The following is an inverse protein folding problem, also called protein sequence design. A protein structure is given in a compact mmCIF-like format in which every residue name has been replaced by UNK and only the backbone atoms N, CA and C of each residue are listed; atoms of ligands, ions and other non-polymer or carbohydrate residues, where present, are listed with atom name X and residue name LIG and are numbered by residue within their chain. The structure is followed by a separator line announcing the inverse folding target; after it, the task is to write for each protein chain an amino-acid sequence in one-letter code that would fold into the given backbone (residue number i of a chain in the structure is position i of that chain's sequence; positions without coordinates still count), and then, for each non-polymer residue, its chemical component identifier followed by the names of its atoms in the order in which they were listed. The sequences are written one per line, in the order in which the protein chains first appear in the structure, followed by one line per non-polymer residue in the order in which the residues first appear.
data_IF_553777005514
#
_entry.id   IF_553777005514
#
_cell.length_a   1.000
_cell.length_b   1.000
_cell.length_c   1.000
_cell.angle_alpha   90.00
_cell.angle_beta   90.00
_cell.angle_gamma   90.00
#
_symmetry.space_group_name_H-M   'P 1'
#
loop_
_entity.id
_entity.type
_entity.pdbx_description
1 polymer ?
#
# COMPACT_ATOMS: atom_id res chain seq x y z
N UNK A 1 16.89 -19.68 -7.14
CA UNK A 1 17.46 -19.15 -8.42
C UNK A 1 18.24 -18.12 -8.00
N UNK A 2 19.43 -17.64 -7.72
CA UNK A 2 20.59 -16.32 -6.98
C UNK A 2 20.01 -15.41 -6.74
N UNK A 3 20.24 -15.25 -5.27
CA UNK A 3 20.17 -14.24 -4.75
C UNK A 3 20.73 -12.90 -5.68
N UNK A 4 20.28 -11.69 -5.56
CA UNK A 4 20.59 -10.23 -5.71
C UNK A 4 20.74 -9.44 -4.12
N UNK A 5 21.46 -10.05 -3.49
CA UNK A 5 22.20 -8.85 -2.42
C UNK A 5 21.95 -7.12 -3.25
N UNK A 6 21.75 -6.26 -2.64
CA UNK A 6 21.88 -4.87 -2.44
C UNK A 6 23.13 -4.79 -2.55
N UNK A 7 23.62 -4.31 -4.19
CA UNK A 7 25.11 -3.44 -4.05
C UNK A 7 25.55 -2.23 -3.10
N UNK A 8 25.95 -1.98 -2.47
CA UNK A 8 26.34 -0.81 -1.86
C UNK A 8 27.25 0.19 -2.47
N UNK A 9 27.88 -0.24 -3.83
CA UNK A 9 29.08 0.44 -4.05
C UNK A 9 28.67 1.49 -4.82
N UNK A 10 27.46 2.47 -5.07
CA UNK A 10 27.01 3.30 -5.87
C UNK A 10 27.69 3.74 -7.00
N UNK A 11 27.85 2.56 -7.69
CA UNK A 11 28.37 2.01 -9.36
C UNK A 11 27.23 2.57 -10.32
N UNK A 12 27.39 3.08 -10.99
CA UNK A 12 26.36 2.98 -11.87
C UNK A 12 25.81 1.92 -12.61
N UNK A 13 25.14 1.45 -12.21
CA UNK A 13 24.50 0.30 -13.21
C UNK A 13 24.61 0.19 -14.76
N UNK A 14 25.24 -0.72 -14.85
CA UNK A 14 25.79 -0.96 -16.77
C UNK A 14 24.48 -0.17 -17.40
N UNK A 15 24.65 0.70 -18.82
CA UNK A 15 23.46 1.12 -19.40
C UNK A 15 22.52 -0.01 -19.87
N UNK A 16 21.81 -0.29 -19.33
CA UNK A 16 20.55 -1.31 -19.75
C UNK A 16 20.02 -0.49 -20.95
N UNK A 17 19.06 -0.82 -21.96
CA UNK A 17 18.48 -0.16 -22.60
C UNK A 17 17.41 0.06 -21.85
N UNK A 18 16.25 1.25 -22.11
CA UNK A 18 14.90 1.51 -21.16
C UNK A 18 13.94 0.61 -22.29
N UNK A 19 13.20 -0.53 -21.78
CA UNK A 19 12.33 -0.98 -21.75
C UNK A 19 12.68 -2.29 -22.72
N UNK A 20 14.56 -2.42 -21.85
CA UNK A 20 14.56 -4.07 -22.43
C UNK A 20 13.91 -4.89 -21.19
N UNK A 21 13.59 -5.99 -22.18
CA UNK A 21 13.78 -7.44 -21.38
C UNK A 21 14.11 -7.92 -19.88
N UNK A 22 13.34 -8.05 -18.86
CA UNK A 22 14.09 -8.47 -17.69
C UNK A 22 13.51 -9.89 -17.09
N UNK A 23 12.27 -10.39 -17.44
CA UNK A 23 11.65 -11.21 -17.21
C UNK A 23 11.56 -12.12 -18.57
N UNK A 24 11.49 -13.50 -18.71
CA UNK A 24 10.86 -14.18 -19.67
C UNK A 24 9.90 -14.04 -19.79
N UNK A 25 8.93 -14.06 -20.97
CA UNK A 25 7.64 -14.72 -21.68
C UNK A 25 7.19 -15.51 -20.42
N UNK A 26 5.80 -15.45 -20.40
CA UNK A 26 5.00 -16.02 -19.86
C UNK A 26 4.88 -15.78 -17.78
N UNK A 27 6.02 -15.41 -17.62
CA UNK A 27 6.47 -14.58 -16.19
C UNK A 27 5.48 -14.33 -15.84
N UNK A 28 4.65 -14.63 -14.07
CA UNK A 28 3.85 -14.30 -13.64
C UNK A 28 4.66 -12.38 -12.84
N UNK A 29 5.57 -12.54 -13.02
CA UNK A 29 6.07 -11.08 -12.52
C UNK A 29 5.42 -9.95 -13.38
N UNK A 30 4.71 -9.01 -12.39
CA UNK A 30 4.49 -7.44 -13.32
C UNK A 30 5.68 -6.61 -13.31
N UNK A 31 6.95 -6.75 -12.97
CA UNK A 31 8.07 -5.90 -13.35
C UNK A 31 8.46 -6.56 -14.49
N UNK A 32 8.48 -6.43 -15.56
CA UNK A 32 8.79 -7.38 -17.04
C UNK A 32 9.81 -6.12 -17.90
N UNK A 33 10.15 -4.88 -17.94
CA UNK A 33 10.70 -4.25 -18.98
C UNK A 33 11.66 -2.99 -17.41
N UNK A 34 13.04 -3.08 -17.92
CA UNK A 34 14.15 -2.62 -17.38
C UNK A 34 13.51 -0.62 -17.35
N UNK A 35 12.74 -0.14 -16.27
CA UNK A 35 13.33 1.19 -16.54
C UNK A 35 14.25 2.17 -14.94
N UNK A 36 14.90 2.64 -15.39
CA UNK A 36 15.33 3.39 -14.60
C UNK A 36 14.80 4.36 -13.64
N UNK A 37 13.78 3.79 -12.96
CA UNK A 37 12.75 4.03 -11.89
C UNK A 37 13.25 3.87 -10.65
N UNK A 38 13.14 4.34 -9.80
CA UNK A 38 13.44 4.14 -8.00
C UNK A 38 11.79 4.36 -7.54
N UNK A 39 11.55 3.20 -7.49
CA UNK A 39 10.21 2.87 -6.90
C UNK A 39 10.32 3.74 -5.59
N UNK A 40 9.09 4.58 -5.31
CA UNK A 40 8.74 4.84 -4.19
C UNK A 40 9.18 3.86 -2.80
N UNK A 41 10.07 3.59 -1.45
CA UNK A 41 9.77 3.16 -0.54
C UNK A 41 8.51 3.34 0.80
N UNK A 42 7.85 2.18 1.10
CA UNK A 42 6.93 2.58 1.60
C UNK A 42 7.48 3.20 3.40
N UNK A 43 6.88 4.63 3.70
CA UNK A 43 7.14 4.97 4.44
C UNK A 43 8.12 6.11 4.34
N UNK A 44 8.91 6.09 3.15
CA UNK A 44 9.95 7.30 2.83
C UNK A 44 11.51 7.30 3.30
N UNK A 45 11.81 8.36 2.84
CA UNK A 45 13.58 7.68 3.26
C UNK A 45 13.77 8.41 5.10
N UNK A 46 12.48 8.84 5.77
CA UNK A 46 12.61 9.52 6.98
C UNK A 46 12.25 8.99 8.15
N UNK A 47 11.79 7.52 7.53
CA UNK A 47 11.60 6.31 8.30
C UNK A 47 12.49 5.87 9.38
N UNK A 48 12.52 6.24 10.63
CA UNK A 48 13.64 5.78 11.74
C UNK A 48 13.55 5.12 12.27
N UNK A 49 14.29 3.79 12.38
CA UNK A 49 13.89 2.83 13.59
C UNK A 49 13.75 3.26 14.67
N UNK A 50 13.06 2.90 15.63
CA UNK A 50 12.83 2.66 16.93
C UNK A 50 13.99 2.32 17.76
N UNK A 51 14.59 2.50 18.82
CA UNK A 51 15.66 1.64 19.54
C UNK A 51 14.97 0.20 19.83
N UNK A 52 15.93 -1.20 19.53
CA UNK A 52 15.62 -2.67 19.48
C UNK A 52 14.74 -2.50 21.12
N UNK A 53 15.00 -1.76 21.64
CA UNK A 53 14.52 -2.01 23.40
C UNK A 53 12.96 -1.09 23.96
N UNK A 54 12.49 -0.82 22.48
CA UNK A 54 11.50 0.51 22.48
C UNK A 54 10.33 -0.19 23.96
N UNK A 55 9.73 -1.30 23.14
CA UNK A 55 8.79 -2.09 23.77
C UNK A 55 8.84 -2.63 25.12
N UNK A 56 10.09 -2.43 25.70
CA UNK A 56 10.61 -3.26 27.20
C UNK A 56 10.87 -1.77 27.82
N UNK A 57 10.64 -0.38 27.54
CA UNK A 57 11.18 0.38 28.49
C UNK A 57 10.07 0.76 29.51
N UNK A 58 10.35 1.24 30.88
CA UNK A 58 9.04 1.75 31.47
C UNK A 58 8.58 2.36 31.04
N UNK A 59 8.56 3.46 30.48
CA UNK A 59 7.59 4.60 29.67
C UNK A 59 6.83 3.61 28.86
N UNK A 60 6.79 2.61 28.11
CA UNK A 60 6.09 1.86 27.38
C UNK A 60 5.23 0.85 28.38
N UNK A 61 5.68 0.15 29.29
CA UNK A 61 5.34 -1.43 29.56
C UNK A 61 4.32 -0.29 30.64
N UNK A 62 4.23 0.87 31.90
CA UNK A 62 3.82 1.29 33.10
C UNK A 62 2.48 1.66 31.58
N UNK A 63 2.45 2.03 30.55
CA UNK A 63 1.18 2.52 30.01
C UNK A 63 0.85 2.08 29.03
N UNK A 64 1.19 0.90 28.91
CA UNK A 64 0.46 -0.25 27.27
C UNK A 64 -0.30 -0.95 27.80
N UNK A 65 -1.61 -0.71 27.82
CA UNK A 65 -2.56 -1.37 27.86
C UNK A 65 -2.84 -1.96 26.71
N UNK A 66 -3.08 -3.57 26.20
CA UNK A 66 -3.89 -3.86 25.10
C UNK A 66 -5.30 -3.79 24.86
N UNK A 67 -5.47 -3.72 23.67
CA UNK A 67 -6.58 -3.19 23.17
C UNK A 67 -6.77 -4.34 21.98
N UNK A 68 -8.01 -4.49 21.22
CA UNK A 68 -8.49 -5.22 20.29
C UNK A 68 -7.23 -5.33 19.32
N UNK A 69 -7.33 -6.51 18.51
CA UNK A 69 -6.39 -6.91 17.15
C UNK A 69 -7.28 -6.17 16.07
N UNK A 70 -6.23 -5.96 15.47
CA UNK A 70 -6.56 -5.29 14.31
C UNK A 70 -5.15 -6.28 13.10
N UNK A 71 -5.36 -6.72 12.16
CA UNK A 71 -4.59 -7.40 10.70
C UNK A 71 -4.75 -6.02 9.68
N UNK A 72 -3.40 -6.14 9.90
CA UNK A 72 -2.80 -5.17 8.38
C UNK A 72 -2.49 -6.39 7.46
N UNK A 73 -2.50 -6.02 6.48
CA UNK A 73 -2.36 -7.34 5.19
C UNK A 73 -2.17 -6.32 3.44
N UNK A 74 -1.33 -6.74 2.77
CA UNK A 74 -1.65 -6.69 1.49
C UNK A 74 -2.04 -7.31 0.53
N UNK A 75 -3.29 -6.81 -0.25
CA UNK A 75 -3.67 -7.72 -1.45
C UNK A 75 -3.70 -6.70 -2.90
N UNK A 76 -3.65 -8.30 -3.70
CA UNK A 76 -3.69 -7.77 -5.12
C UNK A 76 -5.23 -8.22 -5.75
N UNK A 77 -5.59 -7.97 -6.61
CA UNK A 77 -6.28 -8.56 -7.97
C UNK A 77 -5.89 -8.66 -9.24
N UNK A 78 -6.64 -9.62 -9.89
CA UNK A 78 -6.98 -9.89 -11.77
C UNK A 78 -6.16 -10.70 -12.01
N UNK A 79 -6.13 -11.85 -11.55
CA UNK A 79 -5.75 -13.64 -12.09
C UNK A 79 -7.51 -13.81 -12.32
N UNK A 80 -7.86 -14.36 -13.44
CA UNK A 80 -9.04 -14.54 -13.74
C UNK A 80 -9.11 -15.64 -14.57
N UNK A 81 -9.25 -17.39 -14.30
CA UNK A 81 -8.64 -18.03 -15.46
C UNK A 81 -9.50 -18.21 -16.07
N UNK A 82 -11.01 -17.62 -16.43
CA UNK A 82 -12.01 -17.87 -17.59
C UNK A 82 -12.02 -16.44 -17.89
N UNK A 83 -11.25 -15.44 -17.93
CA UNK A 83 -11.24 -14.11 -18.55
C UNK A 83 -9.67 -13.68 -18.33
N UNK A 84 -8.86 -13.65 -19.72
CA UNK A 84 -7.85 -13.56 -19.42
C UNK A 84 -7.70 -11.80 -19.73
N UNK A 85 -8.25 -11.02 -19.92
CA UNK A 85 -8.80 -9.81 -19.96
C UNK A 85 -8.71 -8.91 -18.83
N UNK A 86 -9.42 -9.77 -17.95
CA UNK A 86 -9.71 -9.56 -16.65
C UNK A 86 -8.67 -9.00 -15.90
N UNK A 87 -7.60 -8.51 -15.77
CA UNK A 87 -6.14 -7.92 -15.28
C UNK A 87 -6.12 -7.31 -14.14
N UNK A 88 -6.97 -6.69 -13.46
CA UNK A 88 -7.14 -5.85 -12.03
C UNK A 88 -6.20 -5.28 -12.05
N UNK A 89 -5.86 -5.25 -10.77
CA UNK A 89 -4.34 -4.17 -10.25
C UNK A 89 -3.33 -5.25 -11.15
N UNK A 90 -3.26 -6.39 -11.28
CA UNK A 90 -1.99 -6.79 -11.56
C UNK A 90 -2.02 -6.67 -13.50
N UNK A 91 -2.72 -5.95 -14.29
CA UNK A 91 -2.84 -5.32 -15.07
C UNK A 91 -2.11 -3.78 -14.99
N UNK A 92 -2.54 -3.43 -14.32
CA UNK A 92 -1.75 -1.87 -13.70
C UNK A 92 -0.41 -2.18 -13.24
N UNK A 93 -0.03 -3.50 -12.79
CA UNK A 93 1.26 -3.47 -11.95
C UNK A 93 1.84 -3.80 -13.41
N UNK A 94 1.40 -4.07 -14.23
CA UNK A 94 1.93 -4.61 -15.61
C UNK A 94 2.33 -3.64 -16.37
N UNK A 95 1.62 -2.83 -16.62
CA UNK A 95 1.36 -1.50 -17.44
C UNK A 95 2.26 -0.81 -16.98
N UNK A 96 2.85 -0.36 -15.47
CA UNK A 96 3.58 0.50 -14.93
C UNK A 96 5.33 -0.31 -14.75
N UNK A 97 4.83 -1.55 -15.32
CA UNK A 97 6.35 -2.43 -14.81
C UNK A 97 6.62 -2.12 -13.30
N UNK A 98 5.57 -2.15 -12.63
CA UNK A 98 5.74 -1.80 -10.87
C UNK A 98 4.84 -2.44 -10.02
N UNK A 99 5.73 -3.03 -8.71
CA UNK A 99 5.16 -3.71 -7.35
C UNK A 99 4.05 -3.07 -6.91
N UNK A 100 2.49 -3.58 -7.31
CA UNK A 100 1.37 -2.58 -6.84
C UNK A 100 0.35 -3.65 -6.06
N UNK A 101 0.14 -2.89 -4.77
CA UNK A 101 -0.62 -3.96 -3.74
C UNK A 101 -1.55 -2.92 -3.07
N UNK A 102 -2.96 -3.41 -2.85
CA UNK A 102 -3.35 -2.71 -1.87
C UNK A 102 -2.73 -2.75 -0.42
N UNK A 103 -2.46 -2.11 0.32
CA UNK A 103 -2.10 -1.95 1.73
C UNK A 103 -3.18 -1.61 2.63
N UNK A 104 -3.82 -1.99 3.73
CA UNK A 104 -4.81 -1.58 4.52
C UNK A 104 -5.19 -2.51 5.91
N UNK A 105 -5.87 -1.95 7.04
CA UNK A 105 -5.90 -2.94 8.21
C UNK A 105 -7.33 -3.52 8.67
N UNK A 106 -7.50 -4.05 8.69
CA UNK A 106 -9.34 -4.30 9.57
C UNK A 106 -9.59 -5.12 10.96
N UNK A 107 -10.45 -4.98 11.32
CA UNK A 107 -10.81 -5.48 12.76
C UNK A 107 -11.53 -7.09 13.08
N UNK A 108 -11.84 -7.01 11.44
CA UNK A 108 -12.85 -8.53 11.42
C UNK A 108 -12.49 -9.85 11.87
N UNK A 109 -13.31 -10.62 12.32
CA UNK A 109 -12.52 -11.83 13.43
C UNK A 109 -11.79 -12.87 11.60
N UNK A 110 -12.82 -12.75 10.95
CA UNK A 110 -12.41 -13.37 9.41
C UNK A 110 -11.77 -12.43 8.52
N UNK A 111 -10.51 -12.37 8.40
CA UNK A 111 -9.83 -11.34 7.75
C UNK A 111 -10.12 -11.46 5.97
N UNK A 112 -10.97 -12.70 5.74
CA UNK A 112 -11.32 -12.96 4.15
C UNK A 112 -12.39 -12.56 3.85
N UNK A 113 -13.11 -12.24 5.01
CA UNK A 113 -14.92 -11.53 4.69
C UNK A 113 -14.00 -10.12 4.10
N UNK A 114 -13.29 -9.24 4.61
CA UNK A 114 -12.55 -7.95 4.20
C UNK A 114 -12.47 -7.85 2.52
N UNK A 115 -11.53 -9.15 2.27
CA UNK A 115 -11.44 -9.09 0.81
C UNK A 115 -12.92 -9.38 -0.21
N UNK A 116 -13.95 -10.46 0.54
CA UNK A 116 -15.24 -10.44 -0.15
C UNK A 116 -16.04 -9.07 -0.33
N UNK A 117 -16.02 -8.38 0.22
CA UNK A 117 -16.32 -6.75 0.41
C UNK A 117 -15.89 -6.33 -0.46
N UNK A 118 -14.30 -6.18 -0.93
CA UNK A 118 -13.33 -5.16 -1.39
C UNK A 118 -13.93 -6.04 -3.05
N UNK A 119 -14.29 -7.42 -3.36
CA UNK A 119 -13.98 -7.70 -4.52
C UNK A 119 -15.94 -7.31 -4.62
N UNK A 120 -16.79 -7.73 -3.83
CA UNK A 120 -18.26 -7.16 -4.56
C UNK A 120 -18.68 -5.77 -4.39
N UNK A 121 -17.22 -4.88 -3.82
CA UNK A 121 -17.29 -3.35 -4.08
C UNK A 121 -16.31 -3.24 -5.46
N UNK A 122 -15.34 -3.76 -6.26
CA UNK A 122 -14.64 -3.72 -7.02
C UNK A 122 -13.77 -2.70 -6.67
N UNK A 123 -12.96 -2.50 -5.52
CA UNK A 123 -12.14 -1.20 -5.22
C UNK A 123 -11.40 -0.99 -5.96
N UNK A 124 -10.91 -0.02 -6.05
CA UNK A 124 -10.06 1.20 -7.10
C UNK A 124 -10.19 0.64 -8.74
N UNK A 125 -12.19 0.23 -9.43
CA UNK A 125 -11.74 -0.43 -10.70
C UNK A 125 -12.23 0.59 -11.49
N UNK A 126 -12.35 2.25 -10.97
CA UNK A 126 -13.05 2.77 -11.83
C UNK A 126 -11.88 3.52 -12.13
N UNK A 127 -11.95 4.34 -13.28
CA UNK A 127 -11.07 5.12 -13.98
C UNK A 127 -11.48 5.84 -15.00
N UNK A 128 -10.68 6.68 -15.91
CA UNK A 128 -10.89 7.35 -17.11
C UNK A 128 -10.25 6.66 -18.16
N UNK A 129 -10.59 6.78 -19.25
CA UNK A 129 -10.10 6.83 -20.54
C UNK A 129 -9.33 7.64 -21.15
N UNK A 130 -8.74 7.33 -22.00
CA UNK A 130 -7.87 8.74 -22.81
C UNK A 130 -9.05 9.98 -23.22
N UNK A 131 -9.92 9.22 -23.81
CA UNK A 131 -10.45 10.21 -23.88
C UNK A 131 -11.23 11.16 -22.85
N UNK A 132 -10.81 10.64 -21.65
CA UNK A 132 -11.91 11.07 -20.49
C UNK A 132 -12.88 10.77 -19.56
N UNK A 133 -13.55 9.62 -20.40
CA UNK A 133 -14.51 9.20 -19.95
C UNK A 133 -14.70 7.88 -18.34
N UNK A 134 -15.43 8.45 -17.95
CA UNK A 134 -15.34 7.46 -16.61
C UNK A 134 -16.08 5.55 -17.18
N UNK A 135 -15.01 4.89 -16.35
CA UNK A 135 -15.01 3.25 -17.24
C UNK A 135 -14.66 2.56 -15.86
N UNK A 136 -15.13 1.39 -15.59
CA UNK A 136 -14.79 0.04 -15.01
C UNK A 136 -13.98 -0.62 -15.79
N UNK A 137 -12.94 -0.79 -15.23
CA UNK A 137 -11.58 -1.99 -15.31
C UNK A 137 -12.04 -3.22 -14.94
N UNK A 138 -12.09 -4.55 -15.27
CA UNK A 138 -12.18 -6.02 -15.26
C UNK A 138 -11.09 -6.47 -13.91
N UNK A 139 -11.73 -7.41 -13.44
CA UNK A 139 -10.47 -8.28 -12.87
C UNK A 139 -10.32 -7.76 -10.74
N UNK A 140 -11.35 -6.72 -10.58
CA UNK A 140 -11.37 -6.01 -9.51
C UNK A 140 -12.26 -6.97 -8.75
N UNK A 141 -12.54 -7.86 -8.89
CA UNK A 141 -13.70 -8.80 -8.38
C UNK A 141 -12.83 -10.06 -7.99
N UNK A 142 -11.57 -9.88 -7.68
CA UNK A 142 -11.28 -11.34 -7.44
C UNK A 142 -9.79 -10.35 -6.48
N UNK A 143 -9.87 -10.15 -5.46
CA UNK A 143 -9.41 -9.71 -4.12
C UNK A 143 -8.59 -10.97 -3.34
N UNK A 144 -7.32 -11.38 -3.52
CA UNK A 144 -6.69 -12.08 -2.75
C UNK A 144 -5.65 -11.50 -1.56
N UNK A 145 -5.60 -12.61 -0.57
CA UNK A 145 -4.10 -11.44 0.24
C UNK A 145 -3.20 -12.23 -0.25
N UNK A 146 -1.42 -11.56 -0.12
CA UNK A 146 -0.55 -11.50 -0.16
C UNK A 146 0.11 -12.64 0.51
N UNK A 147 1.24 -13.31 0.60
CA UNK A 147 1.78 -13.36 1.56
C UNK A 147 2.80 -12.78 2.33
N UNK A 148 3.71 -12.21 3.26
CA UNK A 148 3.66 -11.36 3.57
C UNK A 148 5.23 -12.08 4.33
N UNK A 149 6.52 -11.59 3.98
CA UNK A 149 7.76 -12.06 4.19
C UNK A 149 9.16 -11.42 4.36
N UNK A 150 8.53 -11.07 5.70
CA UNK A 150 9.81 -9.84 5.97
C UNK A 150 11.27 -10.45 5.82
N UNK A 151 12.27 -9.70 5.99
CA UNK A 151 13.50 -10.34 6.04
C UNK A 151 13.58 -10.14 8.02
N UNK A 152 13.51 -9.13 8.54
CA UNK A 152 13.56 -9.29 9.73
C UNK A 152 12.50 -9.63 10.75
N UNK A 153 12.15 -9.21 12.04
CA UNK A 153 11.30 -9.87 12.77
C UNK A 153 10.70 -8.37 13.55
N UNK A 154 9.71 -8.31 13.61
CA UNK A 154 9.42 -6.92 15.08
C UNK A 154 10.32 -7.39 16.03
N UNK A 155 10.64 -5.33 16.47
CA UNK A 155 10.69 -5.72 17.75
C UNK A 155 10.47 -6.82 18.92
N UNK A 156 11.36 -6.94 20.17
CA UNK A 156 10.99 -7.99 21.37
C UNK A 156 10.51 -6.85 22.29
N UNK A 157 9.16 -7.39 22.61
CA UNK A 157 8.09 -6.97 22.91
C UNK A 157 6.57 -6.18 21.97
N UNK A 158 7.31 -5.94 20.86
CA UNK A 158 6.66 -5.31 20.10
C UNK A 158 5.07 -6.32 19.61
N UNK A 159 3.69 -5.34 20.32
CA UNK A 159 2.73 -6.21 19.66
C UNK A 159 2.23 -6.23 18.23
N UNK A 160 3.17 -6.58 17.30
CA UNK A 160 3.12 -6.64 15.87
C UNK A 160 3.28 -8.44 16.28
N UNK A 161 2.79 -9.50 15.22
CA UNK A 161 2.92 -10.85 15.10
C UNK A 161 2.79 -11.18 13.86
N UNK A 162 3.95 -11.26 13.21
CA UNK A 162 3.94 -12.10 11.99
C UNK A 162 2.99 -13.02 11.56
N UNK A 163 2.12 -13.12 10.84
CA UNK A 163 1.20 -14.08 10.03
C UNK A 163 1.54 -14.40 8.40
N UNK A 164 0.69 -15.88 7.78
CA UNK A 164 1.56 -15.96 6.58
C UNK A 164 0.86 -14.97 5.56
N UNK A 165 -0.26 -14.34 5.81
CA UNK A 165 -0.64 -13.48 5.14
C UNK A 165 -1.28 -12.11 5.38
N UNK A 166 -0.20 -11.65 6.68
CA UNK A 166 -0.76 -10.19 7.36
C UNK A 166 0.24 -10.09 8.65
N UNK A 167 -0.19 -9.19 9.35
CA UNK A 167 0.66 -8.56 10.73
C UNK A 167 -0.58 -8.66 11.74
N UNK A 168 -0.26 -9.14 12.37
CA UNK A 168 -1.58 -9.30 13.73
C UNK A 168 -1.15 -8.10 14.80
N UNK A 169 -1.95 -6.92 14.61
CA UNK A 169 -1.53 -6.10 15.54
C UNK A 169 -2.40 -5.85 16.81
N UNK A 170 -1.56 -5.64 18.31
CA UNK A 170 -2.44 -6.13 19.42
C UNK A 170 -2.78 -4.27 19.57
N UNK A 171 -3.29 -3.48 19.20
CA UNK A 171 -3.44 -2.16 19.55
C UNK A 171 -3.40 -1.46 20.94
N UNK A 172 -2.84 -0.22 21.31
CA UNK A 172 -3.43 -0.23 22.92
C UNK A 172 -4.91 0.17 23.07
N UNK A 173 -5.60 0.24 24.13
CA UNK A 173 -6.62 -0.16 24.53
C UNK A 173 -7.37 1.57 23.92
N UNK A 174 -7.21 2.62 24.09
CA UNK A 174 -6.94 3.93 23.67
C UNK A 174 -7.22 4.28 21.93
N UNK A 175 -6.63 3.30 21.19
CA UNK A 175 -6.05 3.26 19.89
C UNK A 175 -6.95 3.05 19.06
N UNK A 176 -8.11 3.63 18.50
CA UNK A 176 -9.17 3.41 17.79
C UNK A 176 -8.56 2.70 16.57
N UNK A 177 -9.71 1.56 15.74
CA UNK A 177 -8.65 0.81 14.03
C UNK A 177 -8.92 2.35 13.09
N UNK A 178 -9.72 2.91 13.15
CA UNK A 178 -9.83 3.82 11.86
C UNK A 178 -8.40 4.84 12.12
N UNK A 179 -8.59 5.85 13.49
CA UNK A 179 -7.05 6.35 13.78
C UNK A 179 -5.67 5.61 13.34
N UNK A 180 -5.60 4.25 13.69
CA UNK A 180 -4.45 3.75 13.30
C UNK A 180 -4.17 3.29 11.75
N UNK A 181 -5.40 2.80 11.28
CA UNK A 181 -5.71 2.66 9.59
C UNK A 181 -4.94 4.49 8.99
N UNK A 182 -5.83 5.48 9.59
CA UNK A 182 -5.40 6.89 8.83
C UNK A 182 -3.96 6.72 9.27
N UNK A 183 -3.33 6.79 10.69
CA UNK A 183 -2.18 7.06 10.68
C UNK A 183 -0.89 6.23 10.27
N UNK A 184 -1.69 4.78 9.55
CA UNK A 184 -0.85 4.07 8.75
C UNK A 184 -1.18 4.71 7.09
N UNK A 185 -2.12 4.93 6.78
CA UNK A 185 -2.03 5.44 5.56
C UNK A 185 -1.34 6.84 5.19
N UNK A 186 -1.60 7.70 6.25
CA UNK A 186 -0.39 9.01 6.21
C UNK A 186 1.26 8.81 6.06
N UNK A 187 1.46 7.65 7.01
CA UNK A 187 2.69 7.46 6.96
C UNK A 187 3.20 6.66 5.35
N UNK A 188 2.37 6.11 4.78
CA UNK A 188 2.52 5.37 3.22
C UNK A 188 2.11 6.25 2.52
N UNK A 189 1.77 7.42 2.52
CA UNK A 189 0.93 8.42 1.52
C UNK A 189 2.43 8.38 0.03
N UNK A 190 3.29 8.77 0.62
CA UNK A 190 4.35 9.16 -0.51
C UNK A 190 4.04 7.87 -1.71
N UNK A 191 4.37 6.55 -0.84
CA UNK A 191 4.48 5.34 -1.54
C UNK A 191 2.63 5.14 -2.64
N UNK A 192 1.79 6.00 -2.36
CA UNK A 192 0.56 5.40 -2.74
C UNK A 192 0.83 5.73 -4.19
N UNK A 193 -0.16 5.12 -5.02
CA UNK A 193 -0.08 4.81 -6.45
C UNK A 193 -0.70 6.66 -7.31
N UNK A 194 -1.48 6.89 -6.29
CA UNK A 194 -2.08 8.64 -6.58
C UNK A 194 -1.15 9.40 -6.29
N UNK A 195 -0.23 9.64 -5.41
CA UNK A 195 0.72 10.56 -4.81
C UNK A 195 2.12 10.49 -6.04
N UNK A 196 2.48 9.40 -5.63
CA UNK A 196 3.11 9.28 -7.01
C UNK A 196 3.31 9.55 -7.98
N UNK A 197 1.92 9.59 -8.93
CA UNK A 197 1.13 9.73 -10.21
C UNK A 197 1.83 11.05 -10.58
N UNK A 198 1.46 12.04 -9.24
CA UNK A 198 1.86 13.26 -9.08
C UNK A 198 3.18 13.88 -9.36
N UNK A 199 4.28 12.98 -8.62
CA UNK A 199 5.56 13.03 -8.46
C UNK A 199 6.21 13.74 -9.82
N UNK A 200 7.38 14.17 -9.67
CA UNK A 200 8.30 14.52 -10.87
C UNK A 200 8.87 12.93 -11.37
N UNK A 201 8.99 12.34 -10.40
CA UNK A 201 9.05 10.45 -10.59
C UNK A 201 8.36 9.80 -11.65
N UNK A 202 7.12 9.90 -11.21
CA UNK A 202 5.57 9.46 -11.33
C UNK A 202 5.99 10.26 -13.15
N UNK A 203 5.47 11.15 -13.43
CA UNK A 203 5.35 11.98 -14.19
C UNK A 203 6.64 11.31 -15.65
N UNK A 204 7.60 11.32 -14.92
CA UNK A 204 8.99 11.11 -16.16
C UNK A 204 9.02 9.68 -16.57
N UNK A 205 8.55 8.75 -15.74
CA UNK A 205 8.25 7.33 -15.75
C UNK A 205 6.88 7.22 -16.85
N UNK A 206 6.05 7.71 -16.69
CA UNK A 206 5.00 7.92 -17.30
C UNK A 206 5.23 7.61 -18.87
N UNK A 207 6.15 8.89 -18.99
CA UNK A 207 6.55 9.51 -20.37
C UNK A 207 7.21 8.61 -21.47
N UNK A 208 8.30 7.82 -20.06
CA UNK A 208 9.56 7.14 -20.70
C UNK A 208 8.55 5.89 -20.96
N UNK A 209 7.52 5.47 -20.77
CA UNK A 209 6.80 4.20 -21.10
C UNK A 209 5.38 4.60 -21.96
N UNK A 210 5.24 5.31 -22.33
CA UNK A 210 4.15 5.68 -23.23
C UNK A 210 2.48 5.62 -22.52
N UNK A 211 2.53 6.41 -21.29
CA UNK A 211 1.50 5.78 -20.31
C UNK A 211 0.71 7.12 -19.97
N UNK A 212 -0.59 7.24 -20.42
CA UNK A 212 -1.37 8.13 -20.02
C UNK A 212 -1.84 8.32 -18.60
N UNK A 213 -1.25 9.11 -17.66
CA UNK A 213 -1.58 9.05 -16.38
C UNK A 213 -2.84 9.13 -15.63
N UNK A 214 -3.81 9.29 -16.52
CA UNK A 214 -4.97 9.76 -16.04
C UNK A 214 -5.55 8.60 -15.88
N UNK A 215 -5.33 7.01 -16.59
CA UNK A 215 -6.26 5.78 -16.63
C UNK A 215 -5.02 5.03 -15.73
N UNK A 216 -4.56 5.70 -15.14
CA UNK A 216 -3.75 5.09 -13.89
C UNK A 216 -4.59 5.51 -12.71
N UNK A 217 -5.31 6.67 -12.90
CA UNK A 217 -6.11 7.30 -11.24
C UNK A 217 -7.24 6.00 -11.18
N UNK A 218 -7.07 5.97 -9.51
CA UNK A 218 -8.44 4.76 -9.75
C UNK A 218 -9.40 5.04 -8.81
N UNK A 219 -10.62 5.11 -8.54
CA UNK A 219 -11.53 5.77 -7.52
C UNK A 219 -12.48 4.14 -7.34
N UNK A 220 -12.99 4.53 -6.28
CA UNK A 220 -14.13 3.10 -5.91
C UNK A 220 -15.30 4.68 -5.75
N UNK A 221 -16.77 3.23 -5.82
CA UNK A 221 -17.90 3.99 -5.32
C UNK A 221 -18.21 3.18 -4.05
N UNK A 222 -18.48 4.02 -3.36
CA UNK A 222 -19.56 3.85 -2.26
C UNK A 222 -21.17 4.58 -2.03
N UNK A 223 -21.70 3.42 -2.12
CA UNK A 223 -23.48 3.68 -1.47
C UNK A 223 -23.15 4.95 -0.38
N UNK A 224 -23.81 5.83 -0.74
CA UNK A 224 -24.21 6.87 0.74
C UNK A 224 -25.45 6.72 0.61
N UNK A 225 -26.57 6.49 1.30
CA UNK A 225 -28.01 7.00 1.19
C UNK A 225 -28.39 6.45 -0.75
N UNK A 226 -29.14 7.28 -0.75
CA UNK A 226 -29.75 7.58 -2.14
C UNK A 226 -28.53 7.51 -3.48
N UNK A 227 -27.74 8.03 -3.11
CA UNK A 227 -26.70 8.51 -3.79
C UNK A 227 -25.23 7.72 -3.84
N UNK A 228 -24.62 7.31 -5.13
CA UNK A 228 -23.24 7.04 -5.42
C UNK A 228 -22.25 8.32 -5.14
N UNK A 229 -21.40 8.16 -4.15
CA UNK A 229 -19.98 8.50 -3.83
C UNK A 229 -18.95 7.98 -4.36
N UNK A 230 -18.11 8.89 -5.54
CA UNK A 230 -16.86 8.52 -5.65
C UNK A 230 -16.23 8.93 -5.19
N UNK A 231 -14.97 8.32 -4.49
CA UNK A 231 -14.10 8.66 -3.87
C UNK A 231 -12.62 8.10 -4.43
N UNK A 232 -11.65 8.69 -4.29
CA UNK A 232 -10.21 8.24 -4.74
C UNK A 232 -9.52 6.82 -4.06
N UNK A 233 -9.44 6.02 -4.86
CA UNK A 233 -8.84 4.85 -3.98
C UNK A 233 -7.36 5.07 -3.75
N UNK A 234 -7.20 5.66 -2.35
CA UNK A 234 -6.07 5.88 -2.08
C UNK A 234 -4.75 4.95 -1.21
N UNK A 235 -5.60 4.11 -1.28
CA UNK A 235 -4.71 2.34 -0.75
C UNK A 235 -4.46 1.27 -0.97
N UNK A 236 -3.77 2.32 -2.57
CA UNK A 236 -2.75 1.32 -3.14
C UNK A 236 -1.69 1.55 -3.68
N UNK A 237 -0.35 1.13 -3.08
CA UNK A 237 1.01 1.32 -2.76
C UNK A 237 2.01 0.78 -3.69
N UNK A 238 3.08 1.40 -4.07
CA UNK A 238 4.10 0.31 -4.45
C UNK A 238 4.71 0.27 -3.22
N UNK A 239 4.55 -1.54 -3.35
CA UNK A 239 4.84 -2.31 -2.27
C UNK A 239 5.23 -3.90 -2.58
N UNK A 240 6.91 -4.28 -1.84
CA UNK A 240 7.00 -5.34 -2.09
C UNK A 240 6.99 -6.78 -1.08
N UNK A 241 5.89 -7.67 -1.28
CA UNK A 241 5.59 -8.54 0.25
C UNK A 241 6.30 -9.51 0.67
N UNK A 242 7.65 -9.34 -0.78
CA UNK A 242 8.50 -10.54 0.01
C UNK A 242 10.19 -9.91 0.26
N UNK A 243 10.16 -8.70 0.27
CA UNK A 243 11.44 -7.90 0.83
C UNK A 243 11.31 -7.13 2.14
N UNK A 244 12.53 -6.14 2.37
CA UNK A 244 12.49 -5.21 3.58
C UNK A 244 11.29 -4.45 3.60
N UNK A 245 10.63 -3.81 2.38
CA UNK A 245 9.27 -2.92 2.51
C UNK A 245 8.32 -3.77 3.41
N UNK A 246 8.59 -5.57 3.73
CA UNK A 246 7.36 -5.47 4.82
C UNK A 246 8.05 -4.89 6.27
N UNK A 247 9.27 -5.23 6.71
CA UNK A 247 10.09 -4.95 7.48
C UNK A 247 9.76 -3.32 7.96
N UNK A 248 9.27 -2.41 6.89
CA UNK A 248 9.36 -0.98 7.19
C UNK A 248 7.81 -0.97 7.45
N UNK A 249 6.63 -1.92 7.13
CA UNK A 249 5.41 -1.86 7.36
C UNK A 249 5.38 -2.10 8.60
N UNK A 250 6.29 -3.30 9.36
CA UNK A 250 6.33 -3.41 10.70
C UNK A 250 6.66 -2.39 11.27
N UNK A 251 8.12 -1.49 11.14
CA UNK A 251 7.97 -0.62 11.94
C UNK A 251 7.31 0.67 11.90
N UNK A 252 6.79 0.90 10.81
CA UNK A 252 5.28 1.97 10.42
C UNK A 252 4.52 1.42 11.52
N UNK A 253 4.19 0.34 11.77
CA UNK A 253 2.79 0.26 12.80
C UNK A 253 3.12 0.27 14.39
N UNK A 254 4.75 -0.32 14.22
CA UNK A 254 5.49 0.03 15.37
C UNK A 254 6.02 1.27 15.68
N UNK A 255 6.47 2.00 15.34
CA UNK A 255 6.46 3.75 15.69
C UNK A 255 5.22 4.68 15.52
N UNK A 256 3.50 4.02 14.98
CA UNK A 256 2.24 4.58 15.43
C UNK A 256 2.29 4.15 17.16
N UNK A 257 1.90 2.64 16.87
CA UNK A 257 2.01 2.29 18.27
C UNK A 257 2.79 2.87 19.45
N UNK A 258 4.13 2.81 19.41
CA UNK A 258 5.19 3.57 20.64
C UNK A 258 5.29 4.96 20.81
N UNK A 259 4.77 5.52 19.58
CA UNK A 259 4.48 7.23 20.14
C UNK A 259 2.63 7.26 20.56
N UNK A 260 2.01 6.21 20.61
CA UNK A 260 1.15 6.41 21.00
C UNK A 260 0.78 6.68 22.39
N UNK A 261 1.33 5.42 22.98
CA UNK A 261 2.06 4.79 24.08
C UNK A 261 2.66 5.82 25.10
N UNK A 262 3.71 6.11 24.46
CA UNK A 262 4.82 7.01 25.22
C UNK A 262 4.63 8.45 25.18
N UNK A 263 4.27 9.23 24.09
CA UNK A 263 3.50 10.97 24.01
C UNK A 263 2.40 10.90 24.37
N UNK A 264 1.60 9.99 25.21
CA UNK A 264 -0.02 10.49 25.06
C UNK A 264 -0.59 10.65 23.74
N UNK A 265 -1.86 10.97 23.56
CA UNK A 265 -2.87 11.55 22.49
C UNK A 265 -2.62 12.84 22.44
N UNK A 266 -2.28 13.76 23.53
CA UNK A 266 -1.97 15.31 22.94
C UNK A 266 -1.05 15.90 21.43
N UNK A 267 -0.13 14.69 21.82
CA UNK A 267 0.80 15.34 20.37
C UNK A 267 0.33 14.64 19.37
N UNK A 268 -0.96 13.68 18.89
CA UNK A 268 -1.14 13.08 18.52
C UNK A 268 -2.47 14.40 17.31
N UNK A 269 -2.67 15.09 17.71
CA UNK A 269 -3.92 16.21 17.23
C UNK A 269 -3.04 17.41 16.93
N UNK A 270 -2.06 17.65 17.58
CA UNK A 270 -1.08 18.83 16.72
C UNK A 270 -0.68 18.77 15.60
N UNK A 271 -0.78 18.28 14.44
CA UNK A 271 -0.37 18.29 13.24
C UNK A 271 -1.32 17.35 12.16
N UNK A 272 -2.56 16.88 12.98
CA UNK A 272 -3.63 16.19 11.75
C UNK A 272 -5.20 16.88 11.72
N UNK A 273 -5.21 18.09 11.24
CA UNK A 273 -6.04 18.32 10.98
C UNK A 273 -6.26 17.85 9.45
N UNK A 274 -7.41 17.04 9.14
CA UNK A 274 -7.69 16.21 8.23
C UNK A 274 -7.79 17.38 7.04
N UNK A 275 -6.71 17.40 6.08
CA UNK A 275 -7.23 18.37 4.46
C UNK A 275 -7.91 16.73 3.75
N UNK A 276 -8.92 17.31 3.84
CA UNK A 276 -10.50 16.53 3.47
C UNK A 276 -10.34 15.54 2.06
N UNK A 277 -10.61 14.40 2.53
CA UNK A 277 -10.93 13.22 1.12
C UNK A 277 -11.12 14.34 0.00
N UNK A 278 -10.46 14.18 -0.81
CA UNK A 278 -10.51 15.17 -2.16
C UNK A 278 -11.90 15.09 -2.60
N UNK A 279 -12.80 15.49 -2.60
CA UNK A 279 -13.98 15.75 -3.43
C UNK A 279 -13.98 16.36 -4.69
N UNK A 280 -13.69 15.67 -5.83
CA UNK A 280 -14.43 15.87 -7.04
C UNK A 280 -15.29 16.36 -7.80
N UNK A 281 -15.89 17.30 -7.39
CA UNK A 281 -17.27 17.55 -7.97
C UNK A 281 -17.28 17.87 -9.31
N UNK A 282 -18.11 16.96 -9.79
CA UNK A 282 -18.73 16.74 -11.21
C UNK A 282 -18.95 17.98 -12.00
N UNK A 283 -18.19 18.91 -12.44
CA UNK A 283 -19.09 19.83 -13.86
C UNK A 283 -19.94 19.17 -13.93
N UNK A 284 -21.33 19.09 -14.28
CA UNK A 284 -22.51 19.08 -15.04
C UNK A 284 -22.15 19.66 -16.16
N UNK A 285 -22.67 18.98 -17.13
CA UNK A 285 -22.91 19.42 -18.54
C UNK A 285 -23.86 19.68 -18.75
#
# INVERSE_FOLDING_TARGET
MTTKTDDPSGRPHANREIGSVLLPEGSAGAVRRWYPTQWPRIGGTKLLPLPSDAFLTDAFLSQYRPGFLTFAYAAGCGYHPHNPAAQGLVGIARRLNAPLHKLSATTQSDPTTRLRELSRGRYGALTMTAEGHLCSELGFDTWTFQVLLPVGRPLEGSPVTVQERGLSVRLPHDLGSEEFEKRMHDLMQDCSLGAWLESPGGIAHCRMADIDRRTLRRYSTYGFNATWRRSVANEIYFFRPKTDDVDRLIRIIEVIIHRHVTLGAAVANVSFLSRGQGIEKERAV
#
